data_IF_484020068297
#
_entry.id   IF_484020068297
#
_cell.length_a   1.000
_cell.length_b   1.000
_cell.length_c   1.000
_cell.angle_alpha   90.00
_cell.angle_beta   90.00
_cell.angle_gamma   90.00
#
_symmetry.space_group_name_H-M   'P 1'
#
loop_
_entity.id
_entity.type
_entity.pdbx_description
1 polymer ?
#
# COMPACT_ATOMS: atom_id res chain seq x y z
N UNK A 1 7.20 4.09 10.24
CA UNK A 1 6.21 4.13 11.23
C UNK A 1 7.38 5.10 12.22
N UNK A 2 7.86 4.16 12.65
CA UNK A 2 8.08 4.72 14.59
C UNK A 2 8.68 5.89 14.36
N UNK A 3 9.56 6.15 13.28
CA UNK A 3 10.32 7.43 13.17
C UNK A 3 9.77 8.60 12.67
N UNK A 4 8.50 8.59 11.88
CA UNK A 4 7.49 9.23 11.72
C UNK A 4 6.75 10.10 12.96
N UNK A 5 5.99 8.92 13.89
CA UNK A 5 5.79 8.70 15.01
C UNK A 5 6.26 10.29 15.79
N UNK A 6 7.78 9.71 16.17
CA UNK A 6 8.78 10.50 17.47
C UNK A 6 8.66 12.30 15.97
N UNK A 7 9.12 11.77 14.95
CA UNK A 7 9.15 13.48 14.51
C UNK A 7 7.86 13.93 14.68
N UNK A 8 6.68 13.20 14.77
CA UNK A 8 5.22 14.25 14.86
C UNK A 8 5.11 14.73 16.30
N UNK A 9 5.94 14.09 16.92
CA UNK A 9 5.76 14.00 18.81
C UNK A 9 6.50 15.34 18.59
N UNK A 10 7.27 15.48 18.52
CA UNK A 10 8.61 16.14 18.85
C UNK A 10 8.46 17.49 18.32
N UNK A 11 7.86 17.74 16.67
CA UNK A 11 7.63 18.47 15.96
C UNK A 11 6.54 19.47 16.59
N UNK A 12 5.32 18.53 16.77
CA UNK A 12 4.23 19.20 16.91
C UNK A 12 3.54 19.51 18.26
N UNK A 13 4.51 18.32 19.05
CA UNK A 13 3.78 18.45 21.07
C UNK A 13 4.04 20.10 21.27
N UNK A 14 4.80 20.96 21.19
CA UNK A 14 4.23 22.08 21.53
C UNK A 14 3.56 23.52 21.09
N UNK A 15 2.68 22.77 19.94
CA UNK A 15 1.84 23.58 18.92
C UNK A 15 0.15 23.12 20.19
N UNK A 16 -0.33 24.50 20.63
CA UNK A 16 -1.55 24.68 21.04
C UNK A 16 -2.50 24.27 19.91
N UNK A 17 -2.70 24.29 18.59
CA UNK A 17 -3.31 24.14 17.63
C UNK A 17 -3.22 22.45 16.46
N UNK A 18 -2.06 21.85 17.00
CA UNK A 18 -2.05 20.73 16.40
C UNK A 18 -1.87 20.01 17.73
N UNK A 19 -3.04 18.78 17.45
CA UNK A 19 -3.07 17.30 17.79
C UNK A 19 -2.10 16.57 17.40
N UNK A 20 -1.29 16.67 18.09
CA UNK A 20 0.22 15.26 17.77
C UNK A 20 0.39 14.11 18.31
N UNK A 21 -0.67 13.69 18.90
CA UNK A 21 -1.18 12.11 19.19
C UNK A 21 -2.15 11.47 18.30
N UNK A 22 -2.91 12.51 17.92
CA UNK A 22 -3.98 12.35 16.50
C UNK A 22 -3.62 12.10 15.71
N UNK A 23 -2.52 12.87 15.39
CA UNK A 23 -1.37 12.31 13.84
C UNK A 23 -0.75 11.46 14.04
N UNK A 24 0.53 11.18 15.36
CA UNK A 24 1.11 9.69 15.48
C UNK A 24 -0.10 8.54 15.54
N UNK A 25 -1.38 8.78 15.64
CA UNK A 25 -2.18 7.44 15.76
C UNK A 25 -2.58 7.09 14.08
N UNK A 26 -2.77 8.61 13.85
CA UNK A 26 -2.75 8.15 11.94
C UNK A 26 -1.96 7.47 11.73
N UNK A 27 -0.60 7.69 11.95
CA UNK A 27 0.62 7.67 11.07
C UNK A 27 1.24 5.86 11.52
N UNK A 28 0.46 5.69 12.81
CA UNK A 28 0.40 4.19 13.53
C UNK A 28 -0.29 3.36 12.70
N UNK A 29 -1.50 3.61 11.99
CA UNK A 29 -2.37 3.01 11.43
C UNK A 29 -1.55 2.79 9.63
N UNK A 30 -0.98 3.10 9.12
CA UNK A 30 0.12 3.19 7.98
C UNK A 30 1.25 2.04 8.21
N UNK A 31 1.12 0.99 9.51
CA UNK A 31 1.96 0.33 9.68
C UNK A 31 1.95 -1.19 9.00
N UNK A 32 3.09 -1.51 8.24
CA UNK A 32 2.88 -2.36 7.46
C UNK A 32 3.86 -3.71 7.75
N UNK A 33 3.55 -5.09 7.58
CA UNK A 33 2.59 -5.80 7.66
C UNK A 33 1.04 -5.10 8.49
N UNK A 34 -0.12 -5.01 7.89
CA UNK A 34 -0.99 -4.89 9.19
C UNK A 34 -1.29 -5.54 9.88
N UNK A 35 -0.74 -4.88 11.41
CA UNK A 35 -1.76 -5.55 12.40
C UNK A 35 -2.97 -6.55 12.85
N UNK A 36 -3.51 -7.89 12.70
CA UNK A 36 -4.07 -8.54 13.19
C UNK A 36 -4.81 -8.05 14.59
N UNK A 37 -5.36 -6.75 14.94
CA UNK A 37 -5.85 -6.55 16.23
C UNK A 37 -7.40 -5.38 15.43
N UNK A 38 -7.82 -5.27 16.68
CA UNK A 38 -9.18 -5.01 16.15
C UNK A 38 -9.29 -3.33 15.34
N UNK A 39 -8.12 -2.79 16.23
CA UNK A 39 -8.04 -1.07 15.90
C UNK A 39 -7.71 -0.87 14.20
N UNK A 40 -6.62 -2.20 13.88
CA UNK A 40 -5.90 -1.84 12.42
C UNK A 40 -7.03 -3.06 11.72
N UNK A 41 -7.86 -3.22 11.96
CA UNK A 41 -8.94 -4.07 11.08
C UNK A 41 -9.89 -3.38 10.71
N UNK A 42 -10.37 -2.06 11.41
CA UNK A 42 -11.44 -0.77 11.35
C UNK A 42 -10.93 0.53 10.17
N UNK A 43 -12.16 0.09 9.13
CA UNK A 43 -12.08 1.02 8.33
C UNK A 43 -12.53 1.92 7.75
N UNK A 44 -13.26 2.39 8.70
CA UNK A 44 -13.89 3.75 8.74
C UNK A 44 -13.73 4.69 9.73
N UNK A 45 -12.47 4.79 10.46
CA UNK A 45 -12.26 6.09 11.19
C UNK A 45 -11.14 6.37 10.19
N UNK A 46 -11.15 8.05 10.84
CA UNK A 46 -9.61 8.81 10.34
C UNK A 46 -8.36 8.45 10.09
N UNK A 47 -7.70 7.37 10.60
CA UNK A 47 -6.86 6.58 10.63
C UNK A 47 -6.60 5.44 9.84
N UNK A 48 -7.84 4.94 9.73
CA UNK A 48 -8.15 4.27 8.25
C UNK A 48 -8.31 4.85 7.14
N UNK A 49 -8.66 5.72 7.44
CA UNK A 49 -8.50 6.49 5.70
C UNK A 49 -7.17 6.74 5.12
N UNK A 50 -6.44 6.95 6.54
CA UNK A 50 -4.90 7.72 6.38
C UNK A 50 -4.14 6.02 5.55
N UNK A 51 -4.85 4.98 6.00
CA UNK A 51 -3.89 3.77 5.81
C UNK A 51 -3.98 3.78 4.22
N UNK A 52 -5.83 3.91 4.07
CA UNK A 52 -6.31 3.63 2.57
C UNK A 52 -5.78 4.72 1.38
N UNK A 53 -5.31 6.06 2.12
CA UNK A 53 -4.65 6.58 1.16
C UNK A 53 -2.93 6.11 0.64
N UNK A 54 -2.24 5.82 2.28
CA UNK A 54 -1.29 5.59 1.40
C UNK A 54 -0.97 4.03 0.92
N UNK A 55 -1.93 3.30 0.86
CA UNK A 55 -2.23 1.76 0.09
C UNK A 55 -2.70 2.51 -1.40
N UNK A 56 -3.41 3.28 -1.13
CA UNK A 56 -3.86 3.62 -2.91
C UNK A 56 -2.65 4.43 -3.46
N UNK A 57 -2.02 4.85 -2.63
CA UNK A 57 -0.88 5.84 -2.97
C UNK A 57 0.37 5.41 -3.55
N UNK A 58 0.50 4.04 -2.97
CA UNK A 58 1.97 3.43 -3.43
C UNK A 58 1.23 2.13 -4.94
N UNK A 59 -0.25 1.54 -5.22
CA UNK A 59 -0.29 0.88 -5.88
C UNK A 59 -0.40 1.47 -6.95
N UNK A 60 -1.58 2.55 -6.78
CA UNK A 60 -1.53 3.21 -7.92
C UNK A 60 -0.46 4.07 -8.77
N UNK A 61 0.86 4.09 -7.82
CA UNK A 61 1.86 4.72 -8.75
C UNK A 61 2.06 4.01 -10.16
N UNK A 62 2.07 4.56 -11.36
CA UNK A 62 2.56 4.32 -12.46
C UNK A 62 3.59 3.78 -12.68
N UNK A 63 4.91 4.30 -11.92
CA UNK A 63 6.15 3.63 -11.76
C UNK A 63 6.32 2.67 -10.40
N UNK A 64 5.75 1.91 -10.34
CA UNK A 64 5.81 0.99 -9.25
C UNK A 64 6.32 -0.15 -9.14
N UNK A 65 6.57 -0.65 -10.78
CA UNK A 65 7.59 -1.39 -11.50
C UNK A 65 8.98 -0.63 -11.15
N UNK A 66 9.25 0.11 -10.97
CA UNK A 66 10.52 0.89 -11.09
C UNK A 66 11.07 0.82 -10.19
N UNK A 67 10.06 0.87 -8.69
CA UNK A 67 10.47 1.05 -7.41
C UNK A 67 10.22 -0.66 -6.55
N UNK A 68 9.92 -1.90 -7.49
CA UNK A 68 10.43 -2.82 -6.83
C UNK A 68 11.57 -3.18 -6.19
N UNK A 69 12.84 -2.94 -7.02
CA UNK A 69 14.12 -3.68 -6.15
C UNK A 69 14.47 -2.75 -4.67
N UNK A 70 13.90 -1.47 -4.63
CA UNK A 70 13.70 -0.46 -3.51
C UNK A 70 13.22 -1.32 -2.23
N UNK A 71 11.59 -1.58 -2.73
CA UNK A 71 10.95 -1.94 -2.03
C UNK A 71 10.77 -3.53 -1.16
N UNK A 72 11.63 -4.01 -2.27
CA UNK A 72 12.41 -5.63 -1.90
C UNK A 72 13.13 -5.47 -0.76
N UNK A 73 14.45 -4.63 -1.12
CA UNK A 73 15.13 -4.13 0.07
C UNK A 73 14.82 -3.69 1.13
N UNK A 74 13.96 -2.70 1.03
CA UNK A 74 13.14 -2.21 2.88
C UNK A 74 12.58 -3.41 3.01
N UNK A 75 12.09 -4.55 2.74
CA UNK A 75 11.40 -5.68 2.49
C UNK A 75 11.98 -6.59 3.66
N UNK A 76 13.27 -6.82 2.94
CA UNK A 76 14.42 -7.23 3.39
C UNK A 76 15.30 -7.00 4.87
N UNK A 77 14.87 -5.36 4.93
CA UNK A 77 15.64 -4.89 6.62
C UNK A 77 15.05 -4.56 7.31
N UNK A 78 13.29 -4.74 7.19
CA UNK A 78 12.62 -4.86 8.20
C UNK A 78 11.96 -6.43 8.35
N UNK A 79 12.73 -7.56 7.68
CA UNK A 79 12.16 -8.89 7.99
C UNK A 79 10.73 -9.14 7.38
N UNK A 80 10.03 -8.52 6.89
CA UNK A 80 9.09 -8.76 5.74
C UNK A 80 9.41 -9.35 4.36
N UNK A 81 9.92 -9.54 3.75
CA UNK A 81 10.35 -10.66 2.96
C UNK A 81 10.13 -12.14 3.22
N UNK A 82 11.11 -12.71 4.11
CA UNK A 82 10.59 -13.59 5.11
C UNK A 82 9.58 -14.23 5.51
N UNK A 83 8.78 -13.20 6.12
CA UNK A 83 7.36 -13.26 6.80
C UNK A 83 6.27 -13.70 5.38
N UNK A 84 6.64 -12.90 4.51
CA UNK A 84 5.69 -12.99 3.07
C UNK A 84 6.15 -13.95 2.48
N UNK A 85 7.39 -14.55 2.41
CA UNK A 85 8.30 -15.75 1.77
C UNK A 85 8.36 -15.23 0.33
N UNK A 86 9.27 -14.23 0.75
CA UNK A 86 10.08 -13.27 -1.23
C UNK A 86 11.19 -13.57 -0.52
N UNK A 87 11.52 -14.23 -1.62
CA UNK A 87 13.17 -14.46 -2.26
C UNK A 87 13.78 -13.67 -3.33
N UNK A 88 13.35 -12.95 -3.72
CA UNK A 88 13.65 -12.40 -4.46
C UNK A 88 13.00 -11.39 -5.18
N UNK A 89 13.40 -10.17 -5.81
CA UNK A 89 12.83 -8.89 -6.16
C UNK A 89 11.56 -9.42 -7.09
N UNK A 90 11.49 -10.53 -8.36
CA UNK A 90 10.90 -10.70 -8.95
C UNK A 90 9.64 -11.47 -8.28
N UNK A 91 9.17 -12.03 -7.07
CA UNK A 91 8.51 -12.87 -6.19
C UNK A 91 7.27 -11.59 -5.58
N UNK A 92 7.82 -10.47 -5.51
CA UNK A 92 7.05 -8.84 -5.48
C UNK A 92 6.37 -8.73 -6.81
N UNK A 93 6.40 -8.79 -7.93
CA UNK A 93 6.00 -8.97 -8.76
C UNK A 93 5.19 -10.25 -9.28
N UNK A 94 5.44 -11.31 -9.33
CA UNK A 94 4.56 -12.34 -9.31
C UNK A 94 3.62 -12.79 -8.42
N UNK A 95 3.65 -12.48 -7.09
CA UNK A 95 3.06 -12.21 -5.68
C UNK A 95 2.06 -11.27 -5.46
N UNK A 96 2.52 -10.44 -6.56
CA UNK A 96 1.51 -8.95 -6.32
C UNK A 96 -0.04 -9.12 -6.61
N UNK A 97 -0.34 -10.28 -7.67
CA UNK A 97 -2.21 -9.78 -7.13
C UNK A 97 -2.48 -10.63 -5.52
N UNK A 98 -1.99 -11.36 -5.26
CA UNK A 98 -2.36 -12.01 -3.86
C UNK A 98 -1.93 -10.80 -2.95
N UNK A 99 -0.93 -10.48 -2.70
CA UNK A 99 -0.61 -9.00 -1.53
C UNK A 99 -1.62 -8.35 -2.09
N UNK A 100 -2.39 -7.98 -3.38
CA UNK A 100 -3.11 -6.41 -3.38
C UNK A 100 -4.53 -7.52 -3.03
N UNK A 101 -5.27 -8.17 -2.99
CA UNK A 101 -6.08 -8.98 -2.83
C UNK A 101 -6.46 -9.55 -1.55
N UNK A 102 -5.29 -9.94 -0.69
CA UNK A 102 -5.11 -10.72 0.06
C UNK A 102 -4.96 -9.66 1.18
N UNK A 103 -3.96 -7.95 1.32
CA UNK A 103 -3.21 -7.76 2.22
C UNK A 103 -4.20 -5.86 2.12
N UNK A 104 -4.05 -5.59 0.40
CA UNK A 104 -4.31 -4.57 -0.02
C UNK A 104 -6.21 -4.33 0.01
N UNK A 105 -7.24 -5.15 -0.32
CA UNK A 105 -8.22 -5.06 -0.56
C UNK A 105 -9.14 -4.49 0.03
N UNK A 106 -9.03 -5.68 1.53
CA UNK A 106 -9.83 -4.94 2.77
C UNK A 106 -10.03 -4.23 3.39
N UNK A 107 -8.77 -3.00 3.13
CA UNK A 107 -8.39 -1.75 4.06
C UNK A 107 -8.98 -1.03 3.27
N UNK A 108 -9.21 -1.01 1.52
CA UNK A 108 -9.58 0.33 0.98
C UNK A 108 -10.80 0.67 0.30
N UNK A 109 -11.61 -0.37 0.60
CA UNK A 109 -13.22 -0.39 -0.08
C UNK A 109 -13.75 0.53 0.46
N UNK A 110 -14.28 1.25 1.44
CA UNK A 110 -14.75 2.31 1.87
C UNK A 110 -14.27 3.86 1.36
N UNK A 111 -12.86 3.23 1.38
CA UNK A 111 -11.91 4.70 1.00
C UNK A 111 -12.04 5.24 -0.28
N UNK A 112 -12.57 4.11 -1.14
CA UNK A 112 -12.85 4.52 -2.91
C UNK A 112 -13.88 5.25 -3.34
N UNK A 113 -14.99 4.69 -2.51
CA UNK A 113 -16.17 5.57 -2.33
C UNK A 113 -16.44 7.06 -1.97
N UNK A 114 -14.94 7.67 -1.50
CA UNK A 114 -14.83 9.17 -1.38
C UNK A 114 -14.47 9.51 -2.63
N UNK A 115 -13.33 8.73 -3.16
CA UNK A 115 -12.79 9.51 -4.21
C UNK A 115 -13.85 8.95 -5.51
N UNK A 116 -14.92 8.43 -5.68
CA UNK A 116 -15.87 8.24 -6.45
C UNK A 116 -16.26 9.43 -6.50
N UNK A 117 -16.59 10.47 -5.71
CA UNK A 117 -17.07 11.61 -5.44
C UNK A 117 -16.59 12.88 -6.43
N UNK A 118 -15.16 12.94 -7.27
CA UNK A 118 -14.31 13.66 -7.35
C UNK A 118 -13.83 13.05 -9.24
N UNK A 119 -13.80 14.23 -9.74
CA UNK A 119 -12.79 13.53 -11.17
C UNK A 119 -11.43 13.35 -11.24
N UNK A 120 -10.61 13.86 -10.34
CA UNK A 120 -9.45 13.57 -10.06
C UNK A 120 -9.40 12.16 -8.74
N UNK A 121 -10.25 11.84 -8.02
CA UNK A 121 -10.24 10.47 -7.40
C UNK A 121 -10.64 9.43 -8.44
N UNK A 122 -11.62 9.11 -9.02
CA UNK A 122 -11.76 8.26 -10.44
C UNK A 122 -10.48 8.20 -10.83
N UNK A 123 -9.49 9.13 -11.52
CA UNK A 123 -8.45 8.47 -12.24
C UNK A 123 -7.59 7.88 -11.02
N UNK A 124 -7.91 8.53 -9.90
CA UNK A 124 -6.91 6.93 -9.21
C UNK A 124 -7.43 6.06 -9.23
N UNK A 125 -8.83 5.93 -8.81
CA UNK A 125 -9.21 4.33 -9.16
C UNK A 125 -8.51 3.93 -10.53
N UNK A 126 -8.66 4.25 -11.86
CA UNK A 126 -8.84 3.85 -12.52
C UNK A 126 -7.41 3.71 -12.77
N UNK A 127 -6.64 4.42 -12.43
CA UNK A 127 -4.88 4.18 -12.59
C UNK A 127 -4.77 2.79 -11.40
N UNK A 128 -5.06 2.66 -10.53
CA UNK A 128 -5.44 1.34 -9.42
C UNK A 128 -5.47 0.31 -10.10
N UNK A 129 -6.74 0.38 -11.04
CA UNK A 129 -7.34 -0.90 -11.44
C UNK A 129 -6.48 -0.81 -12.84
N UNK A 130 -5.73 -0.46 -13.42
CA UNK A 130 -5.22 -0.58 -14.99
C UNK A 130 -3.96 -1.40 -13.93
N UNK A 131 -2.79 -0.97 -13.06
CA UNK A 131 -1.93 -1.44 -12.46
C UNK A 131 -2.20 -3.25 -12.09
N UNK A 132 -3.37 -2.93 -11.35
CA UNK A 132 -3.62 -4.59 -10.42
C UNK A 132 -4.23 -5.24 -12.40
N UNK A 133 -4.81 -4.84 -13.20
CA UNK A 133 -5.09 -5.71 -14.42
C UNK A 133 -3.98 -5.44 -14.83
N UNK A 134 -2.76 -4.98 -15.38
CA UNK A 134 -1.48 -4.83 -16.47
C UNK A 134 -1.08 -6.26 -15.48
N UNK A 135 -0.57 -6.14 -14.52
CA UNK A 135 0.34 -6.93 -13.56
C UNK A 135 -0.50 -8.28 -13.80
N UNK A 136 -1.93 -8.95 -13.42
CA UNK A 136 -2.45 -10.03 -13.14
C UNK A 136 -2.43 -10.62 -14.96
N UNK A 137 -2.29 -9.74 -15.96
CA UNK A 137 -2.40 -10.23 -17.42
C UNK A 137 -1.09 -10.12 -17.98
N UNK A 138 0.13 -9.42 -17.49
CA UNK A 138 1.10 -9.57 -17.89
C UNK A 138 1.76 -10.74 -17.30
N UNK A 139 1.05 -12.08 -16.43
CA UNK A 139 1.00 -12.92 -15.92
C UNK A 139 0.75 -14.22 -16.90
N UNK A 140 0.02 -13.57 -18.13
CA UNK A 140 -0.62 -14.65 -19.13
C UNK A 140 0.04 -14.48 -20.54
N UNK A 141 0.74 -13.27 -20.37
CA UNK A 141 2.10 -12.77 -22.05
C UNK A 141 2.95 -13.49 -22.00
N UNK A 142 3.73 -13.94 -20.73
CA UNK A 142 5.30 -14.62 -20.45
C UNK A 142 5.24 -15.94 -20.56
N UNK A 143 4.64 -16.35 -21.41
CA UNK A 143 5.23 -17.97 -21.96
C UNK A 143 6.05 -17.76 -23.33
N UNK A 144 6.93 -18.87 -23.55
CA UNK A 144 7.46 -18.42 -24.94
C UNK A 144 6.61 -18.45 -25.91
N UNK A 145 6.46 -17.81 -27.27
CA UNK A 145 6.26 -17.51 -28.18
C UNK A 145 6.05 -18.52 -28.82
N UNK A 146 5.67 -19.49 -28.84
CA UNK A 146 5.76 -21.31 -29.83
C UNK A 146 6.04 -20.51 -31.39
N UNK A 147 7.37 -20.52 -32.05
CA UNK A 147 7.55 -19.68 -33.32
C UNK A 147 6.74 -21.01 -34.10
N UNK A 148 5.51 -20.92 -34.29
CA UNK A 148 5.10 -21.44 -35.55
C UNK A 148 6.24 -21.79 -36.65
N UNK A 149 6.88 -23.28 -37.06
CA UNK A 149 7.31 -23.57 -37.79
C UNK A 149 6.48 -23.72 -39.23
#
# INVERSE_FOLDING_TARGET
>A
VDRGKIYALERFGPSPYIDAERIAASIEMTRFPVPNDVIHTATETEGSLVRAADLIGQMADPFYHRKINALYLEFVETGDAKRLGYENPADLIDKYPEFFWGHVQPFIGPALRYLELTTEGKQWIAALNSNVFQIEHSRRVVGPFSGAC
#
